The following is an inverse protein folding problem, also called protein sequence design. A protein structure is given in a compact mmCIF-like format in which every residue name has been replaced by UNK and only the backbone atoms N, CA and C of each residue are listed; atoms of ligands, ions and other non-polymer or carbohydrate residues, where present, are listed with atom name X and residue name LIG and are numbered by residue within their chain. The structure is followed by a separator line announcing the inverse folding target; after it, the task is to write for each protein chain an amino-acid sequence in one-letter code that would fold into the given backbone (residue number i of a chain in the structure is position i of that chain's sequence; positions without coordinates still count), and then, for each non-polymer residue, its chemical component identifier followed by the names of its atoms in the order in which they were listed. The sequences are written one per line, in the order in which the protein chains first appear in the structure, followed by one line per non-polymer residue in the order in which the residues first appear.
data_IF_792756204747
#
_entry.id   IF_792756204747
#
_cell.length_a   1.000
_cell.length_b   1.000
_cell.length_c   1.000
_cell.angle_alpha   90.00
_cell.angle_beta   90.00
_cell.angle_gamma   90.00
#
_symmetry.space_group_name_H-M   'P 1'
#
loop_
_entity.id
_entity.type
_entity.pdbx_description
1 polymer ?
#
# COMPACT_ATOMS: atom_id res chain seq x y z
N UNK A 1 0.66 -6.80 -12.12
CA UNK A 1 -0.26 -5.84 -12.10
C UNK A 1 -0.52 -4.90 -10.92
N UNK A 2 -0.46 -3.80 -10.93
CA UNK A 2 0.19 -2.94 -9.74
C UNK A 2 -1.38 -2.63 -9.20
N UNK A 3 -1.20 -2.37 -8.04
CA UNK A 3 -2.15 -2.07 -7.08
C UNK A 3 -2.07 -1.17 -6.29
N UNK A 4 -3.25 0.07 -6.42
CA UNK A 4 -2.66 1.45 -5.83
C UNK A 4 -3.78 2.03 -4.71
N UNK A 5 -4.09 2.01 -3.70
CA UNK A 5 -4.67 2.83 -2.63
C UNK A 5 -4.57 4.23 -2.75
N UNK A 6 -5.39 5.31 -2.97
CA UNK A 6 -4.83 6.74 -2.30
C UNK A 6 -5.90 7.28 -1.63
N UNK A 7 -5.80 8.60 -0.12
CA UNK A 7 -6.51 8.53 0.74
C UNK A 7 -6.36 9.88 0.97
N UNK A 8 -7.78 10.90 0.69
CA UNK A 8 -7.51 12.32 1.31
C UNK A 8 -8.87 12.40 1.99
N UNK A 9 -7.91 13.01 2.84
CA UNK A 9 -9.28 13.41 4.11
C UNK A 9 -8.47 14.13 5.47
N UNK A 10 -9.23 13.35 6.34
CA UNK A 10 -7.97 13.52 7.76
C UNK A 10 -6.89 12.72 8.12
N UNK A 11 -6.14 13.27 8.86
CA UNK A 11 -4.93 12.65 9.19
C UNK A 11 -5.18 11.31 9.31
N UNK A 12 -4.40 10.19 8.77
CA UNK A 12 -4.43 9.19 9.69
C UNK A 12 -3.41 8.40 8.84
N UNK A 13 -3.40 7.68 10.11
CA UNK A 13 -1.81 6.91 10.02
C UNK A 13 -2.02 5.91 8.59
N UNK A 14 -0.63 5.45 8.09
CA UNK A 14 -0.60 4.85 7.13
C UNK A 14 -1.11 3.58 7.28
N UNK A 15 -0.77 2.53 8.53
CA UNK A 15 -1.15 1.63 8.88
C UNK A 15 -2.76 1.29 8.86
N UNK A 16 -3.36 2.28 9.22
CA UNK A 16 -5.26 1.80 8.79
C UNK A 16 -5.38 1.79 7.46
N UNK A 17 -4.95 1.97 6.57
CA UNK A 17 -5.27 2.01 5.03
C UNK A 17 -4.10 0.73 4.53
N UNK A 18 -2.96 0.27 5.01
CA UNK A 18 -1.89 -0.83 4.37
C UNK A 18 -2.38 -2.10 5.18
N UNK A 19 -2.70 -2.00 6.86
CA UNK A 19 -2.63 -3.27 7.13
C UNK A 19 -4.20 -3.32 7.67
N UNK A 20 -4.78 -2.52 8.40
CA UNK A 20 -6.17 -2.34 8.70
C UNK A 20 -7.46 -2.70 8.57
N UNK A 21 -7.37 -2.54 6.85
CA UNK A 21 -8.71 -2.16 6.09
C UNK A 21 -9.01 -3.33 5.81
N UNK A 22 -10.45 -4.25 6.00
CA UNK A 22 -10.94 -5.68 5.62
C UNK A 22 -10.38 -5.65 3.99
N UNK A 23 -9.91 -4.84 3.45
CA UNK A 23 -9.35 -5.07 1.86
C UNK A 23 -7.62 -4.38 1.99
N UNK A 24 -7.42 -4.53 2.85
CA UNK A 24 -5.98 -3.85 2.81
C UNK A 24 -4.98 -4.37 1.33
N UNK A 25 -4.17 -2.98 1.54
CA UNK A 25 -3.32 -3.45 0.04
C UNK A 25 -2.65 -4.63 0.14
N UNK A 26 -2.15 -4.93 1.38
CA UNK A 26 -1.27 -6.45 1.79
C UNK A 26 -2.08 -7.70 1.64
N UNK A 27 -3.57 -7.55 1.74
CA UNK A 27 -4.31 -8.40 2.22
C UNK A 27 -4.83 -8.84 0.21
N UNK A 28 -4.55 -7.75 -0.31
CA UNK A 28 -4.64 -7.81 -2.12
C UNK A 28 -3.76 -7.60 -2.77
N UNK A 29 -2.15 -7.72 -2.22
CA UNK A 29 -0.96 -8.32 -2.90
C UNK A 29 -0.65 -10.03 -2.39
N UNK A 30 -1.48 -10.41 -1.08
CA UNK A 30 -1.08 -11.70 -1.40
C UNK A 30 -2.17 -12.48 -2.12
N UNK A 31 -3.46 -11.74 -2.11
CA UNK A 31 -4.89 -13.05 -2.36
C UNK A 31 -5.94 -11.81 -2.92
N UNK A 32 -5.54 -11.40 -4.10
CA UNK A 32 -6.04 -10.57 -4.81
C UNK A 32 -7.27 -11.79 -5.40
N UNK A 33 -8.74 -11.22 -5.18
CA UNK A 33 -9.84 -11.66 -5.29
C UNK A 33 -10.10 -11.17 -7.13
N UNK A 34 -10.11 -10.17 -7.42
CA UNK A 34 -10.60 -9.67 -8.50
C UNK A 34 -9.32 -9.45 -9.46
N UNK A 35 -8.38 -10.29 -9.80
CA UNK A 35 -7.44 -10.35 -10.63
C UNK A 35 -7.17 -11.65 -11.14
N UNK A 36 -6.48 -11.31 -12.64
CA UNK A 36 -5.77 -12.80 -13.31
C UNK A 36 -4.93 -13.00 -12.61
N UNK A 37 -3.92 -12.76 -12.09
CA UNK A 37 -2.68 -12.36 -11.04
C UNK A 37 -2.46 -12.68 -9.45
N UNK A 38 -2.85 -13.74 -8.73
CA UNK A 38 -3.01 -13.71 -7.30
C UNK A 38 -2.45 -13.07 -6.48
N UNK A 39 -1.03 -12.59 -6.88
CA UNK A 39 -0.01 -11.73 -5.72
C UNK A 39 0.80 -11.23 -6.70
N UNK A 40 1.08 -10.30 -6.09
CA UNK A 40 1.75 -8.92 -6.60
C UNK A 40 2.97 -8.96 -5.71
N UNK A 41 4.05 -9.40 -5.58
CA UNK A 41 5.03 -9.47 -5.22
C UNK A 41 6.76 -8.60 -5.50
N UNK A 42 6.22 -8.07 -6.50
CA UNK A 42 7.76 -6.99 -7.28
C UNK A 42 7.51 -5.56 -6.59
N UNK A 43 7.82 -5.86 -5.58
CA UNK A 43 7.98 -4.34 -4.31
C UNK A 43 6.83 -3.63 -4.39
N UNK A 44 6.79 -2.68 -3.35
CA UNK A 44 5.79 -1.89 -3.43
C UNK A 44 6.07 -0.29 -3.12
N UNK A 45 5.47 0.51 -2.70
CA UNK A 45 5.65 2.15 -2.46
C UNK A 45 4.67 2.87 -1.80
N UNK A 46 5.06 4.09 -1.05
CA UNK A 46 3.99 5.13 -0.68
C UNK A 46 4.74 6.48 -0.61
N UNK A 47 3.50 7.08 -0.97
CA UNK A 47 3.54 8.75 -0.79
C UNK A 47 2.58 9.29 0.14
N UNK A 48 3.17 10.26 1.08
CA UNK A 48 2.25 11.06 1.84
C UNK A 48 3.04 12.23 1.53
N UNK A 49 1.69 13.25 2.24
CA UNK A 49 2.33 14.72 2.50
C UNK A 49 1.88 14.43 4.03
N UNK A 50 2.52 15.58 4.57
CA UNK A 50 2.52 15.78 5.91
C UNK A 50 2.83 17.59 5.88
N UNK A 51 3.78 18.24 7.26
CA UNK A 51 3.55 19.51 7.35
C UNK A 51 4.93 19.78 6.35
N UNK A 52 5.48 19.63 5.30
CA UNK A 52 6.33 19.39 3.93
C UNK A 52 5.32 19.44 3.00
N UNK A 53 5.10 20.55 2.36
CA UNK A 53 4.80 20.68 0.63
C UNK A 53 5.63 19.32 -0.22
N UNK A 54 6.50 18.83 0.26
CA UNK A 54 7.13 17.99 -0.66
C UNK A 54 6.77 16.29 -0.32
N UNK A 55 5.95 15.38 -0.98
CA UNK A 55 5.81 14.33 -0.32
C UNK A 55 6.74 13.95 0.34
N UNK A 56 6.85 13.16 1.45
CA UNK A 56 7.18 11.58 1.84
C UNK A 56 7.27 10.76 0.71
N UNK A 57 8.47 9.55 0.21
CA UNK A 57 8.26 8.90 -0.78
C UNK A 57 9.16 7.36 0.26
N UNK A 58 8.11 6.50 0.01
CA UNK A 58 9.19 5.07 0.58
C UNK A 58 8.79 4.21 -0.61
N UNK A 59 10.21 3.53 -0.84
CA UNK A 59 9.40 2.33 -1.93
C UNK A 59 10.51 1.25 -2.13
N UNK A 60 9.87 0.20 -2.41
CA UNK A 60 10.80 -0.86 -1.83
C UNK A 60 10.77 -1.96 -2.74
N UNK A 61 12.05 -3.02 -2.75
CA UNK A 61 11.31 -3.85 -4.17
C UNK A 61 11.17 -5.52 -3.25
N UNK A 62 11.59 -5.48 -2.35
CA UNK A 62 10.83 -6.65 -1.53
C UNK A 62 9.39 -6.49 -1.26
N UNK A 63 8.42 -7.42 -1.71
CA UNK A 63 7.28 -7.67 -1.59
C UNK A 63 6.68 -7.18 -0.29
N UNK A 64 5.39 -6.77 -0.06
CA UNK A 64 4.85 -5.67 0.56
C UNK A 64 4.38 -6.26 2.01
N UNK A 65 4.37 -7.74 2.25
CA UNK A 65 4.33 -8.51 3.41
C UNK A 65 5.89 -8.73 3.75
N UNK A 66 6.97 -8.86 3.29
CA UNK A 66 8.05 -8.81 3.48
C UNK A 66 8.95 -8.09 5.38
N UNK A 67 8.10 -6.96 5.12
CA UNK A 67 8.18 -5.78 5.67
C UNK A 67 7.45 -5.47 7.06
N UNK A 68 6.88 -6.56 6.95
CA UNK A 68 5.89 -6.80 8.55
C UNK A 68 6.66 -7.18 9.94
#
# INVERSE_FOLDING_TARGET
MCRWVAYMGQEIYLESLLFESEHSLIDQSLSARKSQVTVNADGFGLGWYDERSEPGLYHEIMPAWSDC
#
